data_IF_781739439610
#
_entry.id   IF_781739439610
#
_cell.length_a   1.000
_cell.length_b   1.000
_cell.length_c   1.000
_cell.angle_alpha   90.00
_cell.angle_beta   90.00
_cell.angle_gamma   90.00
#
_symmetry.space_group_name_H-M   'P 1'
#
loop_
_entity.id
_entity.type
_entity.pdbx_description
1 polymer ?
#
# COMPACT_ATOMS: atom_id res chain seq x y z
N UNK A 1 -53.91 6.56 49.44
CA UNK A 1 -53.63 5.96 47.24
C UNK A 1 -52.21 5.07 47.39
N UNK A 2 -52.40 3.86 48.19
CA UNK A 2 -50.87 2.59 47.53
C UNK A 2 -50.97 2.17 46.30
N UNK A 3 -49.87 2.24 45.52
CA UNK A 3 -49.49 1.19 44.59
C UNK A 3 -48.17 0.96 45.04
N UNK A 4 -47.60 -0.02 45.95
CA UNK A 4 -46.57 -0.61 46.08
C UNK A 4 -46.31 -1.71 44.13
N UNK A 5 -45.11 -1.78 43.75
CA UNK A 5 -45.16 -1.92 42.23
C UNK A 5 -43.55 -2.99 42.60
N UNK A 6 -43.75 -4.34 43.11
CA UNK A 6 -42.85 -5.55 42.91
C UNK A 6 -41.85 -5.68 42.00
N UNK A 7 -40.86 -6.24 42.56
CA UNK A 7 -39.58 -6.56 42.05
C UNK A 7 -39.92 -8.06 41.44
N UNK A 8 -39.13 -7.82 40.23
CA UNK A 8 -38.41 -9.43 39.51
C UNK A 8 -37.10 -9.58 39.19
N UNK A 9 -36.71 -10.18 40.30
CA UNK A 9 -35.57 -10.87 40.58
C UNK A 9 -35.70 -12.18 39.49
N UNK A 10 -35.33 -12.53 38.68
CA UNK A 10 -34.95 -13.90 38.03
C UNK A 10 -34.07 -14.05 36.95
N UNK A 11 -33.38 -14.82 36.91
CA UNK A 11 -32.51 -15.42 35.91
C UNK A 11 -30.65 -15.48 36.13
N UNK A 12 -30.60 -15.98 36.88
CA UNK A 12 -29.59 -17.22 37.26
C UNK A 12 -29.18 -17.99 35.39
N UNK A 13 -28.57 -18.13 34.92
CA UNK A 13 -27.72 -18.99 33.99
C UNK A 13 -26.34 -19.39 34.30
N UNK A 14 -26.50 -20.30 35.34
CA UNK A 14 -24.72 -21.09 35.54
C UNK A 14 -25.24 -22.31 34.75
N UNK A 15 -23.81 -22.20 33.40
CA UNK A 15 -23.70 -23.51 32.45
C UNK A 15 -22.08 -23.38 32.81
N UNK A 16 -21.78 -24.68 34.07
CA UNK A 16 -20.68 -25.04 33.97
C UNK A 16 -20.53 -26.61 32.93
N UNK A 17 -19.15 -26.95 33.21
CA UNK A 17 -18.73 -28.21 32.02
C UNK A 17 -18.71 -27.96 30.71
N UNK A 18 -17.84 -28.07 29.88
CA UNK A 18 -16.96 -29.33 30.54
C UNK A 18 -15.06 -29.82 29.64
N UNK A 19 -14.76 -29.96 30.19
CA UNK A 19 -13.40 -30.64 29.81
C UNK A 19 -13.28 -31.09 28.62
N UNK A 20 -12.39 -30.14 27.62
CA UNK A 20 -11.18 -31.89 26.79
C UNK A 20 -10.24 -31.36 26.38
N UNK A 21 -9.46 -31.91 27.86
CA UNK A 21 -7.58 -32.58 28.01
C UNK A 21 -7.91 -33.12 26.80
N UNK A 22 -6.85 -32.66 25.58
CA UNK A 22 -6.54 -33.68 25.03
C UNK A 22 -5.13 -33.25 25.04
N UNK A 23 -4.32 -34.55 25.44
CA UNK A 23 -2.89 -34.93 25.36
C UNK A 23 -2.34 -35.94 24.60
N UNK A 24 -1.95 -35.51 23.44
CA UNK A 24 -1.41 -36.81 22.22
C UNK A 24 -0.32 -36.05 21.59
N UNK A 25 0.14 -36.67 21.78
CA UNK A 25 1.41 -37.14 20.93
C UNK A 25 2.40 -36.23 20.01
N UNK A 26 3.43 -36.27 20.57
CA UNK A 26 4.78 -36.34 19.61
C UNK A 26 4.56 -36.92 17.97
N UNK A 27 5.26 -36.30 17.46
CA UNK A 27 5.83 -36.58 16.40
C UNK A 27 6.97 -35.92 15.88
N UNK A 28 8.33 -36.27 16.62
CA UNK A 28 9.54 -35.87 15.76
C UNK A 28 9.42 -36.10 14.15
N UNK A 29 9.63 -35.36 13.37
CA UNK A 29 9.89 -35.48 12.22
C UNK A 29 11.53 -34.99 11.79
N UNK A 30 12.62 -35.54 12.31
CA UNK A 30 13.88 -35.21 11.20
C UNK A 30 13.58 -35.84 10.38
N UNK A 31 14.13 -35.19 9.14
CA UNK A 31 14.58 -35.34 7.62
C UNK A 31 15.39 -34.18 7.35
N UNK A 32 16.81 -34.35 7.32
CA UNK A 32 17.28 -34.66 6.67
C UNK A 32 18.15 -33.96 5.37
N UNK A 33 18.87 -33.07 5.91
CA UNK A 33 20.21 -32.83 4.67
C UNK A 33 19.78 -32.95 2.68
N UNK A 34 20.17 -31.97 2.38
CA UNK A 34 20.48 -31.98 1.57
C UNK A 34 20.27 -30.72 -0.31
N UNK A 35 21.23 -29.77 -0.16
CA UNK A 35 21.44 -29.41 -1.51
C UNK A 35 21.70 -27.71 -1.56
N UNK A 36 23.48 -28.05 -1.58
CA UNK A 36 24.14 -27.95 -2.63
C UNK A 36 24.12 -26.07 -3.02
N UNK A 37 24.79 -25.04 -2.80
CA UNK A 37 24.96 -24.06 -3.78
C UNK A 37 24.02 -22.70 -3.55
N UNK A 38 24.48 -21.60 -3.78
CA UNK A 38 25.26 -20.91 -4.44
C UNK A 38 26.18 -19.92 -3.51
N UNK A 39 27.67 -19.46 -3.87
CA UNK A 39 28.32 -18.48 -3.01
C UNK A 39 28.66 -17.09 -4.49
N UNK A 40 27.03 -16.37 -4.66
CA UNK A 40 27.21 -15.40 -5.46
C UNK A 40 28.01 -13.93 -4.64
N UNK A 41 29.22 -13.89 -5.76
CA UNK A 41 29.83 -12.32 -5.62
C UNK A 41 29.11 -11.22 -5.26
N UNK A 42 28.67 -10.35 -4.10
CA UNK A 42 28.50 -9.06 -4.66
C UNK A 42 29.48 -8.27 -4.29
N UNK A 43 30.49 -7.68 -5.58
CA UNK A 43 31.43 -6.67 -5.21
C UNK A 43 30.11 -5.08 -5.87
N UNK A 44 30.35 -3.90 -5.56
CA UNK A 44 29.99 -3.09 -5.62
C UNK A 44 31.17 -1.89 -4.94
N UNK A 45 31.73 -1.38 -5.85
CA UNK A 45 31.82 -0.06 -6.83
C UNK A 45 31.72 0.89 -5.57
N UNK A 46 32.93 1.48 -4.80
CA UNK A 46 32.75 2.86 -4.76
C UNK A 46 33.68 3.98 -5.38
N UNK A 47 32.87 4.71 -6.09
CA UNK A 47 32.74 6.03 -6.97
C UNK A 47 32.56 6.72 -6.50
N UNK A 48 33.88 7.65 -5.43
CA UNK A 48 34.17 8.93 -5.25
C UNK A 48 35.13 9.17 -5.74
N UNK A 49 35.27 10.22 -6.79
CA UNK A 49 35.63 10.91 -7.07
C UNK A 49 34.64 12.06 -7.94
N UNK A 50 35.01 13.43 -7.72
CA UNK A 50 33.96 14.48 -7.88
C UNK A 50 35.35 15.45 -7.98
N UNK A 51 35.52 15.50 -9.27
CA UNK A 51 36.56 16.75 -10.01
C UNK A 51 35.95 17.79 -10.52
N UNK A 52 36.04 19.00 -10.13
CA UNK A 52 35.58 20.35 -10.97
C UNK A 52 36.57 20.69 -11.68
N UNK A 53 36.05 21.87 -12.67
CA UNK A 53 36.96 23.07 -13.27
C UNK A 53 36.65 22.18 -14.67
N UNK A 54 36.23 23.49 -15.94
CA UNK A 54 36.41 24.77 -15.50
C UNK A 54 35.84 25.68 -16.83
N UNK A 55 35.13 26.68 -16.50
CA UNK A 55 35.72 27.83 -17.41
C UNK A 55 34.97 27.86 -19.19
N UNK A 56 34.05 28.85 -19.71
CA UNK A 56 34.01 29.82 -20.45
C UNK A 56 32.86 30.94 -20.59
N UNK A 57 33.61 32.19 -20.69
CA UNK A 57 32.92 33.30 -20.54
C UNK A 57 32.28 33.20 -22.09
N UNK A 58 30.93 33.78 -22.36
CA UNK A 58 30.49 34.59 -23.57
C UNK A 58 29.50 35.07 -23.81
N UNK A 59 29.44 36.14 -23.11
CA UNK A 59 28.19 37.50 -23.50
C UNK A 59 28.32 37.98 -24.51
N UNK A 60 27.41 38.17 -25.62
CA UNK A 60 26.69 39.31 -26.24
C UNK A 60 25.62 39.53 -26.96
N UNK A 61 25.01 40.88 -26.82
CA UNK A 61 23.85 41.14 -27.19
C UNK A 61 23.71 41.86 -28.53
N UNK A 62 22.26 41.86 -28.94
CA UNK A 62 22.14 42.70 -30.34
C UNK A 62 20.16 42.97 -30.32
N UNK A 63 19.78 43.61 -29.99
CA UNK A 63 19.59 44.94 -31.16
C UNK A 63 18.43 44.04 -32.34
N UNK A 64 17.40 44.79 -32.55
CA UNK A 64 16.54 45.96 -32.02
C UNK A 64 15.34 45.66 -32.96
N UNK A 65 13.87 46.10 -32.09
CA UNK A 65 12.37 46.37 -32.72
C UNK A 65 12.47 45.80 -34.07
N UNK A 66 11.08 45.12 -34.30
CA UNK A 66 9.77 45.43 -35.46
C UNK A 66 8.40 45.41 -34.34
N UNK A 67 7.60 45.93 -35.12
CA UNK A 67 6.35 47.19 -34.63
C UNK A 67 5.11 46.14 -34.74
N UNK A 68 4.03 46.59 -33.41
CA UNK A 68 2.49 45.62 -33.17
C UNK A 68 1.70 45.46 -34.45
N UNK A 69 0.99 44.50 -34.40
CA UNK A 69 -0.13 45.10 -33.96
C UNK A 69 -1.07 44.13 -32.82
N UNK A 70 -2.19 45.28 -32.46
CA UNK A 70 -3.48 45.03 -31.64
C UNK A 70 -4.53 43.84 -31.51
N UNK A 71 -4.54 43.59 -30.01
CA UNK A 71 -6.33 43.11 -29.88
C UNK A 71 -6.76 42.41 -30.53
N UNK A 72 -6.52 41.00 -30.06
CA UNK A 72 -8.29 40.21 -30.09
C UNK A 72 -7.65 39.78 -28.09
N UNK A 73 -8.96 40.62 -27.60
CA UNK A 73 -9.82 40.11 -26.21
C UNK A 73 -10.26 38.94 -26.90
N UNK A 74 -9.76 37.58 -26.75
CA UNK A 74 -10.70 36.49 -26.86
C UNK A 74 -11.03 36.10 -25.10
N UNK A 75 -12.58 36.49 -24.87
CA UNK A 75 -13.14 36.35 -23.65
C UNK A 75 -13.08 34.61 -23.40
N UNK A 76 -13.23 33.75 -22.47
CA UNK A 76 -13.74 32.43 -22.68
C UNK A 76 -13.17 31.04 -23.07
N UNK A 77 -12.11 30.52 -23.19
CA UNK A 77 -12.14 28.92 -22.78
C UNK A 77 -11.11 29.01 -22.11
N UNK A 78 -12.24 29.15 -20.41
CA UNK A 78 -11.19 28.32 -19.22
C UNK A 78 -11.51 26.57 -20.03
N UNK A 79 -9.70 26.54 -20.58
CA UNK A 79 -9.37 24.80 -20.30
C UNK A 79 -9.71 24.41 -18.76
N UNK A 80 -10.79 24.57 -19.22
CA UNK A 80 -11.31 22.71 -17.61
C UNK A 80 -10.11 22.15 -18.59
N UNK A 81 -9.06 21.79 -17.79
CA UNK A 81 -8.28 20.75 -17.80
C UNK A 81 -8.98 19.53 -17.36
N UNK A 82 -9.60 18.79 -18.11
CA UNK A 82 -9.85 17.95 -17.99
C UNK A 82 -8.80 16.68 -18.40
N UNK A 83 -7.66 16.76 -17.21
CA UNK A 83 -6.80 15.90 -17.51
C UNK A 83 -7.64 14.57 -16.14
N UNK A 84 -7.35 13.60 -16.64
CA UNK A 84 -7.70 12.62 -16.42
C UNK A 84 -7.54 12.21 -14.97
N UNK A 85 -8.11 11.61 -13.69
CA UNK A 85 -7.87 11.26 -12.71
C UNK A 85 -6.49 10.42 -12.73
N UNK A 86 -5.73 10.75 -11.86
CA UNK A 86 -4.63 9.53 -11.76
C UNK A 86 -4.68 9.19 -10.31
N UNK A 87 -4.38 8.22 -9.75
CA UNK A 87 -4.11 7.99 -8.74
C UNK A 87 -3.11 7.15 -7.82
N UNK A 88 -3.03 6.04 -7.19
CA UNK A 88 -1.80 5.76 -6.65
C UNK A 88 -2.01 4.31 -6.06
N UNK A 89 -1.82 3.13 -6.02
CA UNK A 89 -1.97 1.98 -4.96
C UNK A 89 -0.35 1.76 -4.03
N UNK A 90 -0.64 2.19 -2.79
CA UNK A 90 0.34 1.80 -1.58
C UNK A 90 0.13 0.76 -1.19
N UNK A 91 0.99 -0.28 -0.63
CA UNK A 91 1.46 -1.47 0.32
C UNK A 91 2.20 -1.33 1.07
N UNK A 92 1.45 -1.31 2.28
CA UNK A 92 2.70 -0.83 3.61
C UNK A 92 2.52 -2.22 4.40
N UNK A 93 3.34 -2.83 4.84
CA UNK A 93 3.38 -4.19 5.95
C UNK A 93 1.97 -3.57 7.69
N UNK A 94 1.40 -4.60 7.59
CA UNK A 94 0.47 -4.28 8.81
C UNK A 94 0.71 -5.04 9.73
N UNK A 95 1.90 -4.28 10.96
CA UNK A 95 2.43 -4.87 11.87
C UNK A 95 1.36 -5.75 13.22
N UNK A 96 0.40 -4.48 12.95
CA UNK A 96 -1.01 -4.75 13.82
C UNK A 96 -1.89 -4.39 13.27
N UNK A 97 -3.04 -4.52 12.78
CA UNK A 97 -4.22 -4.54 12.93
C UNK A 97 -4.61 -3.78 14.22
N UNK A 98 -5.59 -2.63 14.49
CA UNK A 98 -6.10 -1.86 14.93
C UNK A 98 -6.89 -2.63 15.33
N UNK A 99 -7.46 -2.33 17.10
CA UNK A 99 -8.98 -3.08 17.53
C UNK A 99 -9.85 -2.70 16.98
N UNK A 100 -11.13 -3.51 16.04
CA UNK A 100 -11.85 -3.06 15.89
C UNK A 100 -12.16 -2.84 14.11
N UNK A 101 -10.91 -2.46 13.81
CA UNK A 101 -11.11 -2.78 11.91
C UNK A 101 -10.98 -3.92 11.86
N UNK A 102 -11.84 -4.23 9.98
CA UNK A 102 -11.63 -5.76 9.93
C UNK A 102 -10.39 -6.01 8.85
N UNK A 103 -9.90 -7.12 8.46
CA UNK A 103 -8.94 -7.13 7.50
C UNK A 103 -9.89 -7.97 6.14
N UNK A 104 -9.69 -7.42 5.24
CA UNK A 104 -10.29 -8.17 4.36
C UNK A 104 -9.43 -9.52 3.88
N UNK A 105 -10.27 -10.34 3.57
CA UNK A 105 -9.45 -11.71 2.91
C UNK A 105 -9.28 -11.40 1.31
N UNK A 106 -7.97 -11.11 0.77
CA UNK A 106 -7.67 -10.91 -0.68
C UNK A 106 -8.47 -12.12 -1.59
N UNK A 107 -8.01 -13.15 -1.28
CA UNK A 107 -9.02 -14.28 -2.35
C UNK A 107 -10.18 -14.44 -2.59
N UNK A 108 -10.85 -14.23 -0.81
CA UNK A 108 -12.30 -14.70 -0.40
C UNK A 108 -13.30 -13.28 -1.26
N UNK A 109 -12.74 -11.78 -0.79
CA UNK A 109 -13.11 -11.22 -1.47
C UNK A 109 -13.53 -10.52 -2.62
N UNK A 110 -12.01 -11.80 -3.20
CA UNK A 110 -12.02 -11.54 -5.06
C UNK A 110 -11.35 -9.92 -5.18
N UNK A 111 -10.16 -9.99 -4.53
CA UNK A 111 -9.00 -8.61 -4.50
C UNK A 111 -8.06 -9.50 -5.57
N UNK A 112 -7.77 -10.32 -5.62
CA UNK A 112 -6.76 -11.07 -6.68
C UNK A 112 -7.57 -11.48 -7.82
N UNK A 113 -8.98 -11.38 -7.81
CA UNK A 113 -9.26 -11.43 -9.17
C UNK A 113 -9.02 -9.91 -10.54
N UNK A 114 -8.79 -8.82 -9.33
CA UNK A 114 -8.84 -7.58 -10.21
C UNK A 114 -7.16 -7.81 -10.16
N UNK A 115 -6.45 -8.02 -11.51
CA UNK A 115 -4.92 -7.56 -11.84
C UNK A 115 -4.20 -6.60 -11.57
N UNK A 116 -4.76 -5.53 -11.47
CA UNK A 116 -4.30 -4.54 -10.70
C UNK A 116 -3.88 -5.18 -8.92
N UNK A 117 -4.70 -5.39 -8.49
CA UNK A 117 -4.19 -5.61 -6.62
C UNK A 117 -3.71 -6.57 -7.08
N UNK A 118 -3.84 -7.34 -7.47
CA UNK A 118 -2.97 -9.02 -7.90
C UNK A 118 -1.93 -8.40 -7.51
N UNK A 119 -1.02 -7.89 -8.93
CA UNK A 119 -0.17 -7.97 -9.07
C UNK A 119 0.56 -6.84 -7.95
N UNK A 120 -0.08 -5.70 -7.46
CA UNK A 120 0.04 -4.94 -6.07
C UNK A 120 0.46 -6.02 -5.13
N UNK A 121 -0.38 -6.96 -4.53
CA UNK A 121 0.09 -7.50 -3.61
C UNK A 121 1.17 -8.55 -4.04
N UNK A 122 1.36 -9.08 -4.88
CA UNK A 122 2.00 -10.22 -5.02
C UNK A 122 3.56 -9.32 -4.71
N UNK A 123 3.72 -8.20 -5.50
CA UNK A 123 5.05 -7.48 -5.53
C UNK A 123 5.51 -7.35 -4.20
N UNK A 124 4.04 -6.65 -2.93
CA UNK A 124 4.54 -6.38 -1.76
C UNK A 124 4.94 -7.78 -1.04
N UNK A 125 4.51 -8.83 -1.10
CA UNK A 125 4.83 -10.09 -0.83
C UNK A 125 5.77 -10.63 -0.88
N UNK A 126 6.73 -10.30 -2.01
CA UNK A 126 8.08 -10.61 -2.35
C UNK A 126 8.61 -9.90 -1.61
N UNK A 127 8.19 -8.67 -1.62
CA UNK A 127 9.36 -7.49 -0.93
C UNK A 127 9.26 -7.49 0.69
N UNK A 128 7.93 -8.38 1.26
CA UNK A 128 7.69 -8.23 2.70
C UNK A 128 8.52 -9.67 3.38
N UNK A 129 10.13 -8.95 3.85
CA UNK A 129 10.32 -10.20 4.66
C UNK A 129 10.14 -9.68 5.91
N UNK A 130 10.33 -11.03 6.98
CA UNK A 130 10.30 -10.90 8.60
C UNK A 130 11.40 -9.98 9.30
N UNK A 131 12.62 -10.14 8.53
CA UNK A 131 13.77 -9.17 8.78
C UNK A 131 13.41 -7.58 8.54
N UNK A 132 12.60 -7.36 7.67
CA UNK A 132 12.07 -5.74 7.50
C UNK A 132 10.79 -5.21 8.45
N UNK A 133 10.22 -6.24 8.77
CA UNK A 133 8.93 -6.32 9.25
C UNK A 133 9.40 -6.04 11.24
N UNK A 134 10.42 -7.09 11.70
CA UNK A 134 10.82 -6.92 12.59
C UNK A 134 11.50 -5.37 12.97
N UNK A 135 11.81 -4.92 12.15
CA UNK A 135 12.34 -3.06 12.32
C UNK A 135 11.54 -2.27 12.30
N UNK A 136 10.46 -2.50 11.88
CA UNK A 136 9.27 -1.69 11.82
C UNK A 136 8.55 -1.29 13.10
N UNK A 137 8.64 -0.38 13.63
CA UNK A 137 7.72 0.45 14.71
C UNK A 137 6.13 0.40 14.66
N UNK A 138 5.02 -0.46 14.98
CA UNK A 138 4.03 -0.70 14.46
C UNK A 138 2.71 0.51 14.28
N UNK A 139 3.44 1.96 15.38
CA UNK A 139 3.21 2.95 15.05
C UNK A 139 3.22 4.00 13.59
N UNK A 140 4.34 3.35 13.53
CA UNK A 140 5.11 3.92 11.92
C UNK A 140 4.36 2.77 10.39
N UNK A 141 4.06 1.93 10.95
CA UNK A 141 3.64 1.20 9.73
C UNK A 141 3.30 1.53 8.45
N UNK A 142 3.01 2.79 8.39
CA UNK A 142 2.03 3.08 7.14
C UNK A 142 3.48 4.20 6.62
N UNK A 143 4.34 4.47 7.42
CA UNK A 143 5.53 5.31 7.24
C UNK A 143 6.02 5.23 5.55
N UNK A 144 6.20 6.22 5.03
CA UNK A 144 6.71 6.47 3.39
C UNK A 144 7.88 5.37 3.42
N UNK A 145 8.56 5.35 4.50
CA UNK A 145 9.70 4.73 4.59
C UNK A 145 9.59 2.85 4.63
N UNK A 146 8.40 2.77 4.98
CA UNK A 146 7.83 1.53 5.33
C UNK A 146 7.01 0.57 3.93
N UNK A 147 6.89 1.44 3.22
CA UNK A 147 5.98 1.06 1.99
C UNK A 147 6.81 0.21 1.17
N UNK A 148 6.27 -1.12 0.99
CA UNK A 148 6.73 -1.93 0.12
C UNK A 148 6.24 -1.80 -1.45
N UNK A 149 5.35 -1.44 -1.74
CA UNK A 149 4.48 -1.08 -3.36
C UNK A 149 4.12 0.45 -3.18
N UNK A 150 4.62 1.11 -3.85
CA UNK A 150 3.73 2.16 -4.85
C UNK A 150 3.61 2.24 -6.64
N UNK A 151 2.25 2.03 -7.11
CA UNK A 151 2.58 2.17 -8.21
C UNK A 151 1.34 2.85 -8.28
N UNK A 152 1.51 3.93 -9.84
CA UNK A 152 0.52 4.78 -10.44
C UNK A 152 -0.38 4.25 -10.91
N UNK A 153 -1.66 4.63 -10.73
CA UNK A 153 -2.83 4.43 -11.53
C UNK A 153 -3.15 5.52 -12.56
N UNK A 154 -2.95 5.06 -14.12
CA UNK A 154 -3.94 6.37 -15.11
C UNK A 154 -2.04 6.42 -16.12
N UNK A 155 -2.83 6.94 -16.53
CA UNK A 155 -1.98 6.82 -18.10
C UNK A 155 -0.66 7.86 -18.45
N UNK A 156 0.12 6.99 -18.23
CA UNK A 156 1.51 7.01 -18.77
C UNK A 156 2.84 6.96 -17.55
N UNK A 157 3.65 6.48 -17.60
CA UNK A 157 3.27 5.17 -17.74
C UNK A 157 4.53 4.33 -16.69
N UNK A 158 3.59 3.12 -15.85
CA UNK A 158 4.05 2.02 -15.33
C UNK A 158 3.21 0.88 -16.13
N UNK A 159 3.83 -0.28 -16.34
CA UNK A 159 2.93 -1.16 -17.29
C UNK A 159 2.12 -1.87 -16.48
N UNK A 160 1.33 -1.18 -15.60
CA UNK A 160 -0.14 -2.11 -15.24
C UNK A 160 -0.87 -1.17 -15.32
N UNK A 161 -1.79 -1.31 -16.21
CA UNK A 161 -3.00 -0.75 -16.71
C UNK A 161 -4.17 -0.90 -15.38
N UNK A 162 -3.98 0.21 -14.34
CA UNK A 162 -5.09 -0.48 -13.27
C UNK A 162 -6.46 0.49 -13.63
N UNK A 163 -7.45 -0.62 -14.09
CA UNK A 163 -8.86 -0.23 -13.72
C UNK A 163 -9.19 0.13 -12.64
N UNK A 164 -9.27 1.67 -12.66
CA UNK A 164 -9.52 2.61 -11.27
C UNK A 164 -11.22 1.88 -10.86
N UNK A 165 -12.04 1.98 -11.73
CA UNK A 165 -13.67 1.90 -10.96
C UNK A 165 -13.37 0.61 -10.62
N UNK A 166 -12.72 -0.58 -11.31
CA UNK A 166 -13.29 -2.21 -10.35
C UNK A 166 -12.33 -2.31 -9.23
N UNK A 167 -11.14 -0.92 -9.08
CA UNK A 167 -10.17 -1.24 -7.79
C UNK A 167 -11.23 -0.58 -6.70
N UNK A 168 -12.12 1.02 -6.96
CA UNK A 168 -12.28 1.83 -6.16
C UNK A 168 -13.84 1.06 -5.66
N UNK A 169 -14.47 0.29 -6.82
CA UNK A 169 -15.63 -0.83 -6.50
C UNK A 169 -15.27 -1.20 -5.34
N UNK A 170 -14.24 -2.01 -4.95
CA UNK A 170 -13.56 -3.56 -4.33
C UNK A 170 -12.88 -2.52 -3.01
N UNK A 171 -11.96 -1.78 -3.12
CA UNK A 171 -11.91 -1.32 -1.76
C UNK A 171 -12.12 0.50 -1.61
N UNK A 172 -13.05 0.63 -0.20
CA UNK A 172 -13.21 1.99 0.09
C UNK A 172 -11.65 2.85 -0.20
N UNK A 173 -12.32 3.88 -0.55
CA UNK A 173 -11.40 5.12 -0.54
C UNK A 173 -10.42 5.64 0.54
N UNK A 174 -9.48 5.03 0.86
CA UNK A 174 -8.78 4.90 2.41
C UNK A 174 -7.49 4.05 2.77
N UNK A 175 -7.35 3.70 3.91
CA UNK A 175 -6.49 2.99 4.21
C UNK A 175 -7.19 1.37 4.72
N UNK A 176 -6.88 0.04 4.33
CA UNK A 176 -7.67 -1.36 4.43
C UNK A 176 -6.93 -1.94 4.43
N UNK A 177 -7.35 -2.95 5.72
CA UNK A 177 -6.41 -4.18 6.26
C UNK A 177 -6.46 -5.01 5.21
N UNK A 178 -5.68 -5.79 4.58
CA UNK A 178 -5.97 -7.07 3.72
C UNK A 178 -4.76 -7.96 4.06
N UNK A 179 -5.67 -9.10 4.24
CA UNK A 179 -4.76 -10.50 4.08
C UNK A 179 -4.71 -10.93 2.90
N UNK A 180 -2.95 -11.19 2.94
CA UNK A 180 -2.99 -12.12 1.89
C UNK A 180 -1.85 -12.73 1.59
N UNK A 181 -1.86 -14.40 1.41
CA UNK A 181 -1.24 -15.54 1.46
C UNK A 181 -0.23 -15.65 3.02
N UNK A 182 -1.27 -15.66 4.22
CA UNK A 182 -1.09 -15.28 5.58
C UNK A 182 -0.11 -14.50 6.18
N UNK A 183 -0.09 -13.33 5.38
CA UNK A 183 0.55 -11.83 5.74
C UNK A 183 -1.19 -10.51 6.07
N UNK A 184 -0.61 -9.64 7.01
CA UNK A 184 -1.37 -8.78 6.66
C UNK A 184 -0.57 -7.42 6.01
N UNK A 185 -1.58 -6.41 5.66
CA UNK A 185 -1.01 -5.04 4.83
C UNK A 185 -2.14 -4.22 5.07
N UNK A 186 -1.28 -2.83 4.73
CA UNK A 186 -2.03 -2.05 5.15
C UNK A 186 -2.17 -1.73 3.19
N UNK A 187 -3.53 -1.78 2.67
CA UNK A 187 -3.79 -1.43 1.28
C UNK A 187 -4.22 0.50 1.30
N UNK A 188 -3.17 1.18 0.36
CA UNK A 188 -3.95 2.53 0.09
C UNK A 188 -4.18 2.70 -0.88
N UNK A 189 -5.25 3.25 -1.24
CA UNK A 189 -5.72 3.83 -3.08
C UNK A 189 -6.00 5.29 -2.56
N UNK A 190 -5.41 5.81 -3.17
CA UNK A 190 -5.31 7.50 -3.66
C UNK A 190 -6.28 8.00 -5.12
N UNK A 191 -6.89 8.98 -5.03
CA UNK A 191 -6.70 9.19 -6.25
C UNK A 191 -6.75 11.06 -6.37
N UNK A 192 -5.80 11.28 -7.15
CA UNK A 192 -5.53 12.68 -7.30
C UNK A 192 -6.82 13.21 -9.02
N UNK A 193 -7.67 14.32 -8.51
CA UNK A 193 -8.35 14.80 -8.87
C UNK A 193 -7.64 16.68 -9.55
N UNK A 194 -7.51 16.29 -10.92
CA UNK A 194 -7.08 17.75 -11.47
C UNK A 194 -9.06 18.40 -11.32
#
# INVERSE_FOLDING_TARGET
MQLDGQLTDRGNFYYSDERNDMPSTRRTVLAALGSSGIVLTAGCVRDENQQNDEESTGTNNGDEDDEQPQSVAEDEASDEHDCDPSGDIQVFPAITVPDGESTLDAEADGLVEVDSIDGVLEQAYEADSEEFRDEINPAEQTHHDNRLVNTATGTYPTNIGVDEEEVEAKIDTGENFVHYRGRDYVLVYRVALC
#
